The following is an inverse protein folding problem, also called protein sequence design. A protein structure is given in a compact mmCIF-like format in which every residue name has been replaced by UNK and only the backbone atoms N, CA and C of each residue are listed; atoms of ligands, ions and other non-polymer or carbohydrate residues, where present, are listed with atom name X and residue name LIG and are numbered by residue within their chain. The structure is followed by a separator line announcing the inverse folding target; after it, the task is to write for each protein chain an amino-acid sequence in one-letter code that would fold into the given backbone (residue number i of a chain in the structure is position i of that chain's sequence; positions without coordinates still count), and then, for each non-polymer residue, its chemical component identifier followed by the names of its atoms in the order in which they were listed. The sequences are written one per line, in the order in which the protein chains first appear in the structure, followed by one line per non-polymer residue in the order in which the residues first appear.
data_IF_201665753788
#
_entry.id   IF_201665753788
#
_cell.length_a   1.000
_cell.length_b   1.000
_cell.length_c   1.000
_cell.angle_alpha   90.00
_cell.angle_beta   90.00
_cell.angle_gamma   90.00
#
_symmetry.space_group_name_H-M   'P 1'
#
loop_
_entity.id
_entity.type
_entity.pdbx_description
1 polymer ?
#
# COMPACT_ATOMS: atom_id res chain seq x y z
N UNK A 1 12.98 -8.05 35.89
CA UNK A 1 12.88 -8.98 34.68
C UNK A 1 12.02 -8.36 33.53
N UNK A 2 12.44 -7.02 32.85
CA UNK A 2 10.99 -6.53 31.62
C UNK A 2 11.58 -7.53 30.84
N UNK A 3 10.02 -7.81 30.38
CA UNK A 3 10.41 -8.70 29.31
C UNK A 3 10.97 -7.91 27.90
N UNK A 4 11.49 -8.77 26.89
CA UNK A 4 12.20 -8.71 25.95
C UNK A 4 11.02 -8.07 25.12
N UNK A 5 10.91 -6.32 24.63
CA UNK A 5 10.28 -6.35 23.67
C UNK A 5 10.87 -7.30 22.31
N UNK A 6 10.45 -8.44 22.32
CA UNK A 6 10.28 -9.06 20.94
C UNK A 6 10.51 -8.29 20.06
N UNK A 7 9.91 -7.49 19.08
CA UNK A 7 9.86 -6.02 18.06
C UNK A 7 11.16 -6.00 17.69
N UNK A 8 12.39 -5.75 18.91
CA UNK A 8 13.35 -4.51 19.05
C UNK A 8 14.60 -5.81 17.68
N UNK A 9 14.63 -6.89 17.78
CA UNK A 9 15.70 -7.65 17.08
C UNK A 9 17.47 -7.41 17.48
N UNK A 10 16.97 -7.49 18.72
CA UNK A 10 18.47 -6.84 19.33
C UNK A 10 19.76 -8.10 18.93
N UNK A 11 19.07 -8.97 19.35
CA UNK A 11 19.82 -10.88 18.79
C UNK A 11 20.33 -11.10 17.57
N UNK A 12 18.97 -10.60 16.36
CA UNK A 12 19.38 -10.69 14.97
C UNK A 12 20.07 -9.54 14.53
N UNK A 13 19.97 -8.86 14.72
CA UNK A 13 20.79 -6.91 14.34
C UNK A 13 22.26 -7.35 14.81
N UNK A 14 22.22 -7.96 15.89
CA UNK A 14 23.70 -8.04 16.16
C UNK A 14 24.78 -9.50 15.31
N UNK A 15 24.04 -10.54 14.79
CA UNK A 15 24.46 -11.23 14.02
C UNK A 15 24.11 -10.98 13.44
N UNK A 16 23.91 -10.35 12.16
CA UNK A 16 23.65 -10.37 10.86
C UNK A 16 24.31 -8.92 10.19
N UNK A 17 24.34 -7.72 11.68
CA UNK A 17 24.99 -6.23 11.04
C UNK A 17 26.25 -6.03 11.72
N UNK A 18 26.85 -4.44 11.82
CA UNK A 18 27.23 -4.47 12.17
C UNK A 18 26.68 -4.06 13.70
N UNK A 19 25.75 -3.46 13.70
CA UNK A 19 25.20 -2.95 14.60
C UNK A 19 24.82 -3.33 15.98
N UNK A 20 25.22 -2.66 17.50
CA UNK A 20 24.65 -3.50 18.38
C UNK A 20 23.04 -2.15 18.85
N UNK A 21 22.31 -2.86 18.59
CA UNK A 21 20.73 -2.45 18.60
C UNK A 21 20.65 -1.47 20.47
N UNK A 22 21.26 -2.31 20.68
CA UNK A 22 21.09 -1.91 22.05
C UNK A 22 22.17 -0.27 23.05
N UNK A 23 23.29 -0.16 21.55
CA UNK A 23 24.04 1.08 21.82
C UNK A 23 23.08 2.32 21.32
N UNK A 24 22.16 2.08 20.47
CA UNK A 24 21.62 3.33 19.42
C UNK A 24 20.00 3.25 19.90
N UNK A 25 19.51 2.55 20.26
CA UNK A 25 17.82 2.31 20.17
C UNK A 25 17.69 4.05 21.17
N UNK A 26 18.80 4.25 22.12
CA UNK A 26 18.08 5.27 23.26
C UNK A 26 18.61 6.76 22.17
N UNK A 27 19.63 6.49 21.57
CA UNK A 27 19.81 7.94 21.04
C UNK A 27 19.39 8.10 19.46
N UNK A 28 18.36 7.22 19.07
CA UNK A 28 17.50 7.65 17.97
C UNK A 28 16.59 8.55 17.77
N UNK A 29 16.06 9.23 19.00
CA UNK A 29 15.51 10.64 19.01
C UNK A 29 15.82 11.64 18.76
N UNK A 30 17.63 11.97 18.73
CA UNK A 30 18.70 12.59 18.84
C UNK A 30 18.88 12.76 17.74
N UNK A 31 19.12 11.64 16.48
CA UNK A 31 19.29 11.29 14.92
C UNK A 31 18.62 12.61 14.06
N UNK A 32 19.40 12.86 12.95
CA UNK A 32 18.73 13.64 12.06
C UNK A 32 17.86 12.21 11.05
N UNK A 33 16.97 12.93 10.21
CA UNK A 33 16.52 12.45 9.23
C UNK A 33 17.97 11.28 8.95
N UNK A 34 18.55 11.83 8.23
CA UNK A 34 19.71 11.23 7.09
C UNK A 34 20.44 10.32 7.66
N UNK A 35 20.52 9.96 9.06
CA UNK A 35 21.57 9.57 9.48
C UNK A 35 20.39 8.24 9.93
N UNK A 36 19.08 8.35 10.48
CA UNK A 36 18.33 7.35 10.47
C UNK A 36 17.72 6.75 9.43
N UNK A 37 17.73 7.18 8.28
CA UNK A 37 17.82 6.64 7.20
C UNK A 37 18.88 5.77 6.74
N UNK A 38 20.02 6.23 6.29
CA UNK A 38 21.36 5.50 7.25
C UNK A 38 21.53 4.21 7.39
N UNK A 39 20.95 4.22 9.00
CA UNK A 39 20.89 2.96 9.75
C UNK A 39 19.99 2.16 9.13
N UNK A 40 18.51 2.75 8.91
CA UNK A 40 17.64 1.86 7.78
C UNK A 40 18.19 1.29 6.78
N UNK A 41 19.25 1.69 5.95
CA UNK A 41 19.73 1.26 5.11
C UNK A 41 20.59 0.07 5.11
N UNK A 42 21.86 0.25 6.33
CA UNK A 42 22.22 -0.71 6.67
C UNK A 42 21.69 -1.96 7.62
N UNK A 43 20.85 -2.02 8.15
CA UNK A 43 20.18 -3.01 8.61
C UNK A 43 19.36 -3.71 7.76
N UNK A 44 19.18 -3.50 6.49
CA UNK A 44 18.52 -3.98 5.45
C UNK A 44 17.18 -4.87 6.03
N UNK A 45 17.01 -5.90 6.33
CA UNK A 45 15.87 -6.70 6.75
C UNK A 45 15.99 -6.66 7.63
N UNK A 46 16.73 -6.04 8.94
CA UNK A 46 16.18 -6.16 10.32
C UNK A 46 15.52 -4.21 11.14
N UNK A 47 15.15 -3.50 9.62
CA UNK A 47 14.56 -2.76 10.54
C UNK A 47 12.89 -3.08 11.32
N UNK A 48 13.57 -2.12 12.55
CA UNK A 48 12.56 -2.02 13.70
C UNK A 48 11.32 -1.22 13.66
N UNK A 49 10.56 -1.29 14.37
CA UNK A 49 9.42 -0.50 14.10
C UNK A 49 9.63 0.70 14.94
N UNK A 50 10.91 0.72 16.09
CA UNK A 50 11.28 1.91 16.62
C UNK A 50 11.99 2.51 15.54
N UNK A 51 12.83 2.43 15.21
CA UNK A 51 13.18 2.65 13.55
C UNK A 51 12.52 3.67 12.86
N UNK A 52 11.49 2.93 11.87
CA UNK A 52 10.50 3.44 11.16
C UNK A 52 9.53 4.92 12.04
N UNK A 53 9.47 4.64 13.19
CA UNK A 53 8.60 5.69 13.99
C UNK A 53 9.66 6.48 14.08
N UNK A 54 10.71 6.88 14.12
CA UNK A 54 11.53 7.84 14.68
C UNK A 54 12.01 8.56 13.37
N UNK A 55 12.22 7.64 11.94
CA UNK A 55 12.34 8.13 10.62
C UNK A 55 10.83 9.16 10.39
N UNK A 56 9.73 8.24 10.85
CA UNK A 56 8.46 9.21 10.53
C UNK A 56 8.08 10.26 11.13
N UNK A 57 8.56 10.50 12.21
CA UNK A 57 8.48 11.73 13.33
C UNK A 57 9.17 12.80 12.79
N UNK A 58 10.35 12.95 11.82
CA UNK A 58 11.10 14.02 11.04
C UNK A 58 10.12 14.52 10.06
N UNK A 59 10.09 16.01 10.30
CA UNK A 59 9.56 17.01 8.93
C UNK A 59 10.13 17.00 7.86
N UNK A 60 11.21 16.54 7.75
CA UNK A 60 12.26 15.93 6.61
C UNK A 60 12.80 14.76 6.19
N UNK A 61 12.09 14.26 6.63
CA UNK A 61 11.56 12.47 6.66
C UNK A 61 11.55 12.08 5.03
N UNK A 62 10.50 12.63 4.72
CA UNK A 62 10.57 12.98 3.06
C UNK A 62 11.20 13.13 1.88
N UNK A 63 12.18 14.14 2.56
CA UNK A 63 13.05 15.08 1.18
C UNK A 63 14.47 13.53 1.38
N UNK A 64 14.93 13.07 2.45
CA UNK A 64 15.21 11.80 2.41
C UNK A 64 15.23 10.44 1.90
N UNK A 65 13.93 10.39 2.08
CA UNK A 65 13.32 9.09 1.97
C UNK A 65 13.55 9.08 0.21
N UNK A 66 12.82 10.24 -0.36
CA UNK A 66 12.60 10.64 -2.12
C UNK A 66 14.12 10.67 -2.58
N UNK A 67 15.26 10.99 -1.86
CA UNK A 67 16.64 10.90 -2.24
C UNK A 67 16.89 9.29 -2.36
N UNK A 68 16.85 8.68 -1.39
CA UNK A 68 17.11 7.02 -1.25
C UNK A 68 16.42 6.49 -2.75
N UNK A 69 14.90 6.43 -3.20
CA UNK A 69 14.58 5.94 -4.07
C UNK A 69 14.98 5.99 -5.27
N UNK A 70 15.18 7.41 -5.39
CA UNK A 70 15.69 8.51 -6.78
C UNK A 70 17.24 7.42 -7.00
N UNK A 71 17.93 7.20 -6.00
CA UNK A 71 19.19 6.16 -6.53
C UNK A 71 18.91 4.64 -7.01
N UNK A 72 18.80 4.59 -8.19
CA UNK A 72 18.32 3.07 -8.67
C UNK A 72 19.16 2.04 -8.14
N UNK A 73 20.19 2.26 -7.35
CA UNK A 73 21.18 1.20 -6.30
C UNK A 73 20.35 0.39 -5.48
N UNK A 74 19.67 1.09 -4.60
CA UNK A 74 18.71 0.66 -3.60
C UNK A 74 17.74 -0.33 -4.63
N UNK A 75 17.02 -0.08 -5.13
CA UNK A 75 16.00 -1.41 -6.27
C UNK A 75 16.64 -2.43 -6.61
N UNK A 76 18.14 -2.69 -6.02
CA UNK A 76 18.88 -4.13 -6.08
C UNK A 76 19.37 -5.61 -5.19
N UNK A 77 18.95 -6.24 -5.31
CA UNK A 77 19.09 -7.37 -4.83
C UNK A 77 20.59 -7.77 -4.43
N UNK A 78 21.66 -6.62 -4.36
CA UNK A 78 22.77 -6.43 -4.06
C UNK A 78 23.35 -5.01 -4.15
N UNK A 79 22.42 -4.15 -3.63
CA UNK A 79 22.42 -2.23 -3.27
C UNK A 79 22.53 -2.72 -2.13
N UNK A 80 22.48 -1.46 -1.50
CA UNK A 80 22.65 -0.82 -0.37
C UNK A 80 20.61 -1.36 0.20
N UNK A 81 20.85 -1.94 1.37
CA UNK A 81 19.70 -2.69 1.97
C UNK A 81 18.90 -3.80 0.99
N UNK A 82 19.79 -4.36 0.33
CA UNK A 82 19.43 -5.56 -0.42
C UNK A 82 18.40 -5.47 -1.21
N UNK A 83 17.95 -4.20 -1.75
CA UNK A 83 16.51 -4.12 -2.67
C UNK A 83 15.38 -3.89 -1.08
N UNK A 84 15.53 -4.37 -0.06
CA UNK A 84 14.29 -3.62 0.92
C UNK A 84 14.20 -2.38 0.71
N UNK A 85 15.23 -1.58 1.49
CA UNK A 85 15.10 -0.32 1.62
C UNK A 85 13.98 0.52 0.49
N UNK A 86 13.86 0.31 -0.38
CA UNK A 86 12.24 1.00 -1.42
C UNK A 86 11.22 0.00 -0.40
N UNK A 87 10.76 -0.71 0.07
CA UNK A 87 10.00 -1.10 0.67
C UNK A 87 9.90 -0.88 2.04
N UNK A 88 10.81 -0.52 2.72
CA UNK A 88 10.78 -0.23 3.93
C UNK A 88 10.30 1.65 3.71
N UNK A 89 10.60 2.14 2.83
CA UNK A 89 10.22 3.34 2.53
C UNK A 89 8.76 3.25 1.96
N UNK A 90 8.02 2.93 1.65
CA UNK A 90 6.77 2.58 1.16
C UNK A 90 5.83 2.19 2.39
N UNK A 91 6.11 1.43 3.25
CA UNK A 91 5.77 1.29 4.67
C UNK A 91 5.66 2.29 5.84
N UNK A 92 6.95 3.26 5.20
CA UNK A 92 6.84 4.46 6.24
C UNK A 92 6.22 5.95 5.75
N UNK A 93 6.14 5.91 4.62
CA UNK A 93 5.42 6.85 4.38
C UNK A 93 3.97 7.40 4.46
N UNK A 94 3.25 6.25 4.86
CA UNK A 94 1.75 6.59 5.47
C UNK A 94 1.52 6.52 6.64
N UNK A 95 3.10 6.61 7.76
CA UNK A 95 3.28 6.76 9.11
C UNK A 95 3.33 8.12 8.88
N UNK A 96 3.95 9.10 7.85
CA UNK A 96 4.30 10.10 7.97
C UNK A 96 3.07 10.75 7.75
N UNK A 97 1.61 10.74 6.79
CA UNK A 97 0.58 11.34 6.60
C UNK A 97 0.62 12.88 6.41
N UNK A 98 1.37 12.88 5.24
CA UNK A 98 1.49 14.42 4.73
C UNK A 98 1.18 14.44 3.21
N UNK A 99 1.08 15.50 2.22
CA UNK A 99 0.66 15.63 0.94
C UNK A 99 2.01 14.86 0.10
N UNK A 100 3.19 15.26 0.47
CA UNK A 100 4.78 15.28 -0.07
C UNK A 100 4.90 13.59 0.41
N UNK A 101 4.22 12.99 1.36
CA UNK A 101 4.53 11.62 1.66
C UNK A 101 3.48 10.49 0.54
N UNK A 102 2.02 11.32 0.37
CA UNK A 102 1.67 10.77 -0.46
C UNK A 102 1.94 10.67 -1.70
N UNK A 103 2.40 11.78 -2.23
CA UNK A 103 3.22 12.25 -3.62
C UNK A 103 4.58 11.26 -3.86
N UNK A 104 5.38 10.97 -3.07
CA UNK A 104 6.00 9.58 -3.06
C UNK A 104 5.82 8.45 -3.25
N UNK A 105 4.87 8.41 -2.59
CA UNK A 105 3.91 6.69 -2.67
C UNK A 105 3.64 7.00 -4.47
N UNK A 106 2.56 7.40 -4.40
CA UNK A 106 2.29 7.57 -5.84
C UNK A 106 3.03 7.57 -6.98
N UNK A 107 4.06 8.48 -6.84
CA UNK A 107 5.45 8.81 -7.93
C UNK A 107 6.36 7.25 -7.95
N UNK A 108 6.28 6.55 -6.76
CA UNK A 108 6.75 5.24 -6.52
C UNK A 108 5.79 4.27 -7.58
N UNK A 109 4.62 4.32 -7.12
CA UNK A 109 3.86 3.24 -7.99
C UNK A 109 3.70 3.79 -9.46
N UNK A 110 3.81 4.67 -10.35
CA UNK A 110 3.82 5.46 -11.37
C UNK A 110 5.21 4.63 -11.99
N UNK A 111 6.24 5.08 -11.55
CA UNK A 111 7.47 5.08 -11.85
C UNK A 111 8.51 3.37 -11.74
N UNK A 112 7.72 2.70 -10.91
CA UNK A 112 8.76 1.50 -10.24
C UNK A 112 7.62 -0.07 -10.02
N UNK A 113 6.72 0.22 -10.89
CA UNK A 113 5.35 -0.80 -10.55
C UNK A 113 5.68 -2.43 -10.93
N UNK A 114 6.54 -1.90 -11.94
CA UNK A 114 7.52 -3.38 -11.85
C UNK A 114 8.62 -3.88 -10.79
N UNK A 115 9.13 -2.78 -9.85
CA UNK A 115 10.07 -3.06 -9.17
C UNK A 115 8.91 -3.50 -7.42
N UNK A 116 7.97 -2.98 -7.80
CA UNK A 116 7.32 -3.33 -6.87
C UNK A 116 6.45 -5.02 -6.63
N UNK A 117 6.45 -5.15 -8.04
CA UNK A 117 6.06 -6.93 -8.12
C UNK A 117 4.46 -7.03 -7.05
N UNK A 118 4.28 -8.06 -6.80
CA UNK A 118 3.53 -8.55 -5.31
C UNK A 118 2.93 -7.25 -4.36
N UNK A 119 3.97 -6.78 -3.98
CA UNK A 119 3.98 -5.41 -2.77
C UNK A 119 2.42 -4.75 -3.93
N UNK A 120 3.24 -4.50 -5.08
CA UNK A 120 1.92 -3.37 -5.86
C UNK A 120 0.40 -3.53 -5.53
N UNK A 121 0.27 -5.22 -5.20
CA UNK A 121 -1.28 -5.77 -5.77
C UNK A 121 -1.68 -6.12 -3.89
N UNK A 122 -0.87 -6.19 -3.24
CA UNK A 122 -0.68 -7.05 -1.84
C UNK A 122 -0.84 -6.13 -0.70
N UNK A 123 -0.12 -5.38 -0.55
CA UNK A 123 0.11 -4.11 0.28
C UNK A 123 0.06 -3.06 0.22
N UNK A 124 0.18 -2.17 -0.93
CA UNK A 124 -0.13 -1.04 -1.44
C UNK A 124 -1.56 -0.16 -1.04
N UNK A 125 -2.37 -1.46 -1.02
CA UNK A 125 -3.88 -0.47 -1.16
C UNK A 125 -4.04 -0.35 0.49
N UNK A 126 -3.43 -1.32 1.45
CA UNK A 126 -3.51 -0.94 2.76
C UNK A 126 -3.03 0.47 2.97
N UNK A 127 -1.70 0.74 1.63
CA UNK A 127 -0.71 2.03 2.84
C UNK A 127 -1.30 2.89 2.19
N UNK A 128 -2.05 3.22 1.07
CA UNK A 128 -2.64 4.28 0.62
C UNK A 128 -4.02 4.11 1.60
N UNK A 129 -4.94 3.10 2.26
CA UNK A 129 -5.97 3.58 3.06
C UNK A 129 -5.49 4.13 4.42
N UNK A 130 -3.96 3.72 4.93
CA UNK A 130 -3.70 4.33 6.05
C UNK A 130 -3.16 5.83 5.78
N UNK A 131 -3.17 6.48 4.92
CA UNK A 131 -3.28 7.85 4.94
C UNK A 131 -4.34 8.45 5.34
N UNK A 132 -5.67 7.79 5.04
CA UNK A 132 -6.84 8.26 5.41
C UNK A 132 -7.90 9.19 4.77
N UNK A 133 -8.88 9.48 5.75
CA UNK A 133 -9.95 10.53 4.95
C UNK A 133 -9.29 11.52 4.09
N UNK A 134 -8.64 12.38 4.01
CA UNK A 134 -8.43 13.16 3.10
C UNK A 134 -7.48 13.10 2.21
N UNK A 135 -7.43 11.50 2.40
CA UNK A 135 -6.78 11.30 0.82
C UNK A 135 -7.67 10.72 -0.31
N UNK A 136 -9.05 10.73 -0.33
CA UNK A 136 -10.10 10.28 -1.37
C UNK A 136 -10.05 10.96 -2.50
N UNK A 137 -9.94 12.22 -2.05
CA UNK A 137 -9.67 13.13 -3.82
C UNK A 137 -8.07 13.03 -4.43
N UNK A 138 -7.23 12.89 -4.22
CA UNK A 138 -6.57 12.50 -4.47
C UNK A 138 -5.72 11.18 -5.11
N UNK A 139 -6.50 9.90 -4.54
CA UNK A 139 -6.93 8.52 -5.25
C UNK A 139 -7.69 8.55 -5.82
N UNK A 140 -8.80 9.31 -6.25
CA UNK A 140 -10.10 9.58 -7.22
C UNK A 140 -8.79 9.67 -8.55
N UNK A 141 -8.39 10.95 -8.54
CA UNK A 141 -7.60 11.98 -9.23
C UNK A 141 -6.21 10.76 -9.71
N UNK A 142 -6.10 9.86 -8.73
CA UNK A 142 -4.72 8.71 -9.09
C UNK A 142 -5.52 7.79 -10.63
N UNK A 143 -6.87 7.03 -10.09
CA UNK A 143 -7.93 6.42 -10.49
C UNK A 143 -7.54 7.20 -12.38
N UNK A 144 -7.58 8.37 -12.28
CA UNK A 144 -8.43 8.75 -13.61
C UNK A 144 -7.31 9.00 -14.37
N UNK A 145 -5.91 8.56 -14.25
CA UNK A 145 -4.60 8.80 -14.29
C UNK A 145 -4.64 7.81 -15.49
N UNK A 146 -4.90 7.77 -16.36
CA UNK A 146 -4.91 6.67 -17.88
C UNK A 146 -3.39 6.34 -18.40
N UNK A 147 -2.89 7.05 -18.38
CA UNK A 147 -0.86 7.41 -18.30
C UNK A 147 -0.72 5.70 -17.15
N UNK A 148 -1.22 5.55 -16.53
CA UNK A 148 -0.73 4.51 -15.62
C UNK A 148 -1.13 3.10 -15.89
N UNK A 149 -0.56 1.88 -15.44
CA UNK A 149 -1.22 0.49 -16.01
C UNK A 149 -2.44 0.61 -15.34
N UNK A 150 -3.21 -0.76 -15.39
CA UNK A 150 -4.51 -0.85 -14.99
C UNK A 150 -4.06 -1.32 -13.42
N UNK A 151 -3.10 -2.09 -13.24
CA UNK A 151 -2.78 -2.82 -11.44
C UNK A 151 -2.50 -1.38 -11.20
N UNK A 152 -1.75 -0.89 -11.30
CA UNK A 152 -0.96 0.60 -10.55
C UNK A 152 -1.98 1.29 -10.13
N UNK A 153 -3.58 1.24 -11.40
CA UNK A 153 -4.46 2.45 -10.83
C UNK A 153 -5.55 1.08 -10.24
N UNK A 154 -5.41 0.17 -10.27
CA UNK A 154 -6.13 -0.57 -9.50
C UNK A 154 -5.94 -0.74 -7.79
N UNK A 155 -4.80 -0.44 -7.29
CA UNK A 155 -4.31 -0.29 -6.38
C UNK A 155 -5.13 0.55 -5.33
N UNK A 156 -5.79 1.92 -6.19
CA UNK A 156 -6.25 2.97 -5.46
C UNK A 156 -7.73 2.91 -5.83
N UNK A 157 -8.25 2.03 -6.56
CA UNK A 157 -9.34 1.83 -6.61
C UNK A 157 -10.02 0.89 -4.98
N UNK A 158 -9.19 -0.04 -5.31
CA UNK A 158 -9.34 -1.24 -3.73
C UNK A 158 -9.21 -0.33 -2.85
N UNK A 159 -7.94 0.27 -2.69
CA UNK A 159 -8.38 1.15 -1.35
C UNK A 159 -9.27 2.44 -1.50
N UNK A 160 -9.64 3.01 -2.29
CA UNK A 160 -11.26 3.43 -2.09
C UNK A 160 -12.25 2.71 -1.55
N UNK A 161 -12.19 1.48 -2.08
CA UNK A 161 -13.30 0.45 -1.14
C UNK A 161 -13.33 0.42 -0.25
N UNK A 162 -12.29 0.14 0.46
CA UNK A 162 -11.96 0.10 1.75
C UNK A 162 -11.71 1.32 2.53
N UNK A 163 -11.57 2.37 1.91
CA UNK A 163 -12.05 3.57 2.77
C UNK A 163 -13.64 3.80 2.68
N UNK A 164 -14.26 3.60 1.72
CA UNK A 164 -15.77 3.68 1.54
C UNK A 164 -16.10 3.12 2.19
N UNK A 165 -16.08 1.95 2.96
CA UNK A 165 -16.03 0.66 4.07
C UNK A 165 -15.94 1.62 5.57
N UNK A 166 -15.10 2.34 5.81
CA UNK A 166 -13.93 2.65 6.64
C UNK A 166 -14.82 3.69 7.57
N UNK A 167 -15.41 5.03 6.34
CA UNK A 167 -15.96 5.99 6.04
C UNK A 167 -17.30 5.79 5.17
N UNK A 168 -18.52 5.53 6.11
CA UNK A 168 -19.26 5.34 5.31
C UNK A 168 -20.29 6.45 4.79
N UNK A 169 -19.69 7.87 5.41
CA UNK A 169 -20.61 9.14 4.41
C UNK A 169 -19.80 9.46 3.33
N UNK A 170 -18.59 8.55 2.59
CA UNK A 170 -18.34 8.52 1.44
C UNK A 170 -18.31 7.83 0.45
N UNK A 171 -19.03 6.58 1.20
CA UNK A 171 -19.65 5.22 0.36
C UNK A 171 -19.84 5.38 -0.85
N UNK A 172 -21.45 6.29 -0.87
CA UNK A 172 -21.87 6.61 -2.10
C UNK A 172 -21.03 7.65 -3.02
N UNK A 173 -20.22 8.34 -2.88
CA UNK A 173 -19.15 9.22 -3.93
C UNK A 173 -18.23 8.26 -4.61
N UNK A 174 -17.79 7.60 -3.36
CA UNK A 174 -17.19 6.63 -3.92
C UNK A 174 -17.09 5.44 -4.91
N UNK A 175 -18.60 4.73 -4.33
CA UNK A 175 -19.61 4.32 -5.64
C UNK A 175 -19.76 4.82 -6.81
N UNK A 176 -20.27 6.31 -6.83
CA UNK A 176 -20.39 6.54 -8.30
C UNK A 176 -19.06 7.20 -8.57
N UNK A 177 -18.05 7.04 -7.83
CA UNK A 177 -16.66 7.30 -9.01
C UNK A 177 -16.38 5.95 -9.39
N UNK A 178 -16.37 5.05 -9.01
CA UNK A 178 -15.74 3.94 -9.43
C UNK A 178 -16.93 3.20 -11.08
N UNK A 179 -18.22 3.71 -10.07
CA UNK A 179 -19.58 3.14 -11.90
C UNK A 179 -19.15 4.69 -12.70
N UNK A 180 -18.61 5.59 -12.62
CA UNK A 180 -18.06 6.67 -13.62
C UNK A 180 -16.64 5.93 -14.25
N UNK A 181 -15.56 5.28 -13.71
CA UNK A 181 -14.28 4.69 -14.60
C UNK A 181 -14.42 3.60 -14.97
N UNK A 182 -15.59 2.20 -14.82
CA UNK A 182 -16.43 1.27 -15.34
C UNK A 182 -17.03 1.73 -16.68
N UNK A 183 -17.77 2.59 -16.70
CA UNK A 183 -18.50 3.59 -17.52
C UNK A 183 -17.12 4.41 -18.88
N UNK A 184 -16.31 5.15 -18.39
CA UNK A 184 -15.37 6.10 -19.35
C UNK A 184 -14.14 4.97 -19.49
N UNK A 185 -13.76 4.06 -18.84
CA UNK A 185 -12.26 3.88 -19.31
C UNK A 185 -12.17 2.34 -20.61
N UNK A 186 -11.58 2.84 -21.40
CA UNK A 186 -11.41 1.85 -22.83
C UNK A 186 -9.94 0.40 -22.52
N UNK A 187 -10.02 0.48 -20.85
CA UNK A 187 -8.67 -0.71 -20.58
C UNK A 187 -9.94 -1.54 -20.24
N UNK A 188 -10.17 -2.30 -20.78
CA UNK A 188 -10.93 -3.50 -20.55
C UNK A 188 -10.28 -4.73 -19.30
N UNK A 189 -9.18 -5.21 -19.09
CA UNK A 189 -8.56 -5.52 -17.43
C UNK A 189 -9.46 -4.40 -16.37
N UNK A 190 -8.57 -2.96 -16.72
CA UNK A 190 -9.11 -1.90 -15.56
C UNK A 190 -10.70 -2.13 -15.71
N UNK A 191 -11.47 -2.22 -16.49
CA UNK A 191 -13.05 -2.31 -16.43
C UNK A 191 -13.26 -3.51 -15.01
N UNK A 192 -12.92 -4.69 -15.63
CA UNK A 192 -12.87 -6.15 -14.51
C UNK A 192 -12.29 -5.70 -13.11
N UNK A 193 -11.49 -5.26 -12.87
CA UNK A 193 -10.98 -4.93 -11.62
C UNK A 193 -11.64 -4.04 -10.82
N UNK A 194 -12.47 -2.52 -11.83
CA UNK A 194 -13.27 -1.63 -11.28
C UNK A 194 -14.92 -2.50 -10.78
N UNK A 195 -15.14 -3.34 -11.88
CA UNK A 195 -16.19 -3.55 -11.31
C UNK A 195 -16.13 -5.14 -10.28
N UNK A 196 -15.18 -5.86 -10.18
CA UNK A 196 -14.56 -6.46 -9.13
C UNK A 196 -14.73 -5.72 -7.37
N UNK A 197 -13.98 -4.42 -7.40
CA UNK A 197 -14.47 -3.33 -6.33
C UNK A 197 -15.61 -2.79 -6.47
N UNK A 198 -16.14 -2.42 -7.38
CA UNK A 198 -17.63 -2.48 -7.09
C UNK A 198 -18.56 -3.76 -6.32
N UNK A 199 -18.34 -4.64 -7.32
CA UNK A 199 -18.42 -6.03 -6.07
C UNK A 199 -18.85 -5.97 -4.59
N UNK A 200 -17.69 -5.78 -3.98
CA UNK A 200 -17.10 -5.51 -2.49
C UNK A 200 -17.64 -4.99 -1.55
N UNK A 201 -18.93 -4.29 -2.71
CA UNK A 201 -19.67 -3.14 -1.51
C UNK A 201 -21.07 -4.17 -1.37
N UNK A 202 -21.32 -5.19 -1.62
CA UNK A 202 -21.99 -5.95 -1.53
C UNK A 202 -23.84 -5.26 -1.61
N UNK A 203 -23.43 -4.12 -2.88
CA UNK A 203 -24.78 -3.60 -2.89
C UNK A 203 -25.40 -3.61 -4.41
N UNK A 204 -26.53 -4.53 -4.41
CA UNK A 204 -26.80 -4.44 -5.88
C UNK A 204 -27.30 -3.41 -6.62
N UNK A 205 -27.42 -2.29 -6.03
CA UNK A 205 -28.03 -1.54 -7.33
C UNK A 205 -26.55 -1.12 -8.16
N UNK A 206 -25.38 -1.86 -7.79
CA UNK A 206 -24.66 -1.54 -8.90
C UNK A 206 -24.63 -2.52 -10.17
N UNK A 207 -25.50 -3.60 -9.73
CA UNK A 207 -25.45 -4.69 -11.04
C UNK A 207 -26.21 -4.42 -12.32
N UNK A 208 -26.99 -3.71 -12.31
CA UNK A 208 -27.23 -3.03 -14.10
C UNK A 208 -26.15 -2.17 -14.75
N UNK A 209 -25.14 -1.46 -13.79
CA UNK A 209 -24.21 -1.28 -14.04
C UNK A 209 -22.92 -2.03 -15.36
N UNK A 210 -22.93 -2.88 -13.98
CA UNK A 210 -21.88 -3.94 -14.29
C UNK A 210 -22.67 -5.18 -15.12
N UNK A 211 -23.53 -5.63 -15.39
CA UNK A 211 -24.15 -5.68 -16.47
C UNK A 211 -23.65 -5.67 -17.99
N UNK A 212 -24.18 -4.06 -18.12
CA UNK A 212 -24.05 -3.21 -19.17
C UNK A 212 -23.05 -3.28 -19.40
N UNK A 213 -21.54 -3.05 -18.65
CA UNK A 213 -20.47 -2.92 -18.94
C UNK A 213 -20.08 -4.73 -19.74
N UNK A 214 -20.78 -5.97 -19.22
CA UNK A 214 -20.27 -6.68 -20.04
C UNK A 214 -21.44 -7.13 -21.29
N UNK A 215 -22.40 -6.39 -21.33
CA UNK A 215 -23.50 -6.96 -22.52
C UNK A 215 -22.60 -5.55 -23.73
N UNK A 216 -22.17 -4.42 -23.26
CA UNK A 216 -21.60 -3.44 -23.78
C UNK A 216 -19.71 -3.60 -24.58
N UNK A 217 -19.08 -5.06 -24.20
CA UNK A 217 -18.08 -5.73 -24.03
C UNK A 217 -16.94 -5.11 -23.31
N UNK A 218 -17.17 -4.19 -22.74
CA UNK A 218 -16.27 -3.07 -21.55
C UNK A 218 -15.36 -3.80 -20.91
N UNK A 219 -15.73 -5.24 -20.47
CA UNK A 219 -14.88 -6.22 -19.75
C UNK A 219 -14.55 -6.72 -20.14
N UNK A 220 -12.94 -7.15 -20.72
CA UNK A 220 -12.32 -8.26 -21.38
C UNK A 220 -11.39 -8.74 -20.78
N UNK A 221 -11.63 -8.93 -19.36
CA UNK A 221 -10.59 -9.47 -18.54
C UNK A 221 -11.12 -11.20 -18.35
N UNK A 222 -10.13 -12.33 -18.68
CA UNK A 222 -10.75 -13.94 -18.83
C UNK A 222 -10.63 -13.90 -17.04
N UNK A 223 -10.35 -13.45 -15.92
CA UNK A 223 -10.17 -13.44 -14.41
C UNK A 223 -11.58 -13.00 -14.00
N UNK A 224 -12.41 -12.30 -14.28
CA UNK A 224 -13.41 -11.61 -14.35
C UNK A 224 -14.94 -12.12 -14.86
N UNK A 225 -15.43 -12.89 -14.24
CA UNK A 225 -16.90 -13.49 -14.56
C UNK A 225 -18.20 -12.64 -14.08
N UNK A 226 -19.17 -12.63 -14.80
CA UNK A 226 -20.40 -11.64 -14.41
C UNK A 226 -20.67 -12.43 -13.09
N UNK A 227 -21.19 -13.87 -13.25
CA UNK A 227 -22.23 -14.44 -12.15
C UNK A 227 -21.33 -14.68 -11.20
N UNK A 228 -19.99 -14.41 -11.00
CA UNK A 228 -19.11 -14.26 -9.66
C UNK A 228 -19.71 -13.24 -9.38
N UNK A 229 -19.41 -11.84 -10.04
CA UNK A 229 -19.58 -10.51 -9.24
C UNK A 229 -20.81 -10.60 -8.79
N UNK A 230 -21.72 -11.10 -9.59
CA UNK A 230 -23.31 -11.69 -8.92
C UNK A 230 -22.98 -12.15 -7.31
N UNK A 231 -22.49 -13.16 -7.48
CA UNK A 231 -21.74 -14.16 -6.52
C UNK A 231 -21.35 -12.91 -5.08
N UNK A 232 -20.62 -12.55 -5.39
CA UNK A 232 -20.04 -11.40 -4.59
C UNK A 232 -20.76 -10.76 -3.73
N UNK A 233 -21.71 -9.63 -4.69
CA UNK A 233 -22.66 -9.31 -4.36
C UNK A 233 -24.11 -9.76 -3.41
N UNK A 234 -24.12 -11.06 -3.66
CA UNK A 234 -25.04 -11.66 -2.87
C UNK A 234 -24.16 -12.13 -1.49
N UNK A 235 -23.23 -11.93 -1.44
CA UNK A 235 -22.31 -12.08 0.08
C UNK A 235 -22.17 -13.51 0.05
N UNK A 236 -21.88 -14.57 -0.95
CA UNK A 236 -21.59 -16.06 -1.56
C UNK A 236 -20.04 -15.80 -0.82
N UNK A 237 -19.05 -15.10 -1.29
CA UNK A 237 -18.18 -14.70 -0.66
C UNK A 237 -17.08 -14.33 0.39
N UNK A 238 -18.39 -13.48 1.43
CA UNK A 238 -18.38 -13.03 2.62
C UNK A 238 -16.87 -12.70 3.26
N UNK A 239 -16.85 -14.11 3.73
CA UNK A 239 -15.32 -14.18 4.51
C UNK A 239 -14.15 -13.76 3.86
N UNK A 240 -14.01 -14.06 2.34
CA UNK A 240 -13.00 -13.34 1.25
C UNK A 240 -12.43 -11.87 1.43
N UNK A 241 -14.09 -11.26 1.18
CA UNK A 241 -14.08 -10.03 1.69
C UNK A 241 -13.54 -9.83 2.47
N UNK A 242 -13.74 -10.18 3.60
CA UNK A 242 -13.82 -9.57 4.90
C UNK A 242 -11.95 -9.65 5.34
N UNK A 243 -11.47 -11.17 4.48
CA UNK A 243 -10.03 -11.12 4.95
C UNK A 243 -9.21 -10.09 4.17
N UNK A 244 -9.89 -9.74 2.33
CA UNK A 244 -9.61 -9.00 1.89
C UNK A 244 -9.35 -7.41 2.36
N UNK A 245 -10.27 -7.35 3.24
CA UNK A 245 -10.87 -5.91 3.86
C UNK A 245 -9.27 -5.82 5.37
N UNK A 246 -9.68 -7.12 5.77
CA UNK A 246 -8.59 -6.61 7.06
C UNK A 246 -7.21 -6.35 6.32
N UNK A 247 -6.57 -7.31 5.36
CA UNK A 247 -5.06 -7.13 4.32
C UNK A 247 -5.02 -5.37 4.83
N UNK A 248 -6.34 -4.94 4.35
CA UNK A 248 -6.17 -3.31 3.75
C UNK A 248 -6.35 -2.35 4.65
N UNK A 249 -6.62 -3.31 6.06
CA UNK A 249 -6.73 -2.08 7.02
C UNK A 249 -5.54 -2.54 8.05
N UNK A 250 -4.50 -3.46 7.75
CA UNK A 250 -3.33 -3.61 8.78
C UNK A 250 -1.98 -2.54 8.92
N UNK A 251 -1.82 -2.23 10.08
CA UNK A 251 -1.15 -1.15 10.47
C UNK A 251 0.53 -1.63 9.56
N UNK A 252 0.66 -0.54 9.00
CA UNK A 252 2.03 0.01 7.76
C UNK A 252 3.32 -0.74 9.05
N UNK A 253 3.07 -0.18 10.60
CA UNK A 253 4.58 -1.00 10.84
C UNK A 253 4.52 -2.23 11.14
N UNK A 254 3.23 -3.34 10.76
CA UNK A 254 3.42 -4.82 10.87
C UNK A 254 4.67 -4.91 9.93
N UNK A 255 4.66 -4.78 9.22
CA UNK A 255 5.65 -4.92 8.33
C UNK A 255 7.52 -4.97 9.00
N UNK A 256 7.66 -4.20 9.86
CA UNK A 256 8.49 -4.07 10.64
C UNK A 256 8.82 -5.17 11.87
N UNK A 257 7.37 -5.85 12.26
CA UNK A 257 7.04 -7.24 13.02
C UNK A 257 8.40 -8.10 12.68
N UNK A 258 8.42 -9.02 13.64
CA UNK A 258 9.02 -10.19 13.93
C UNK A 258 8.87 -11.08 12.96
N UNK A 259 7.20 -11.57 13.03
CA UNK A 259 6.33 -12.21 12.31
C UNK A 259 6.50 -11.52 10.47
N UNK A 260 6.43 -11.02 10.41
CA UNK A 260 6.84 -10.66 8.94
C UNK A 260 8.37 -10.42 8.17
N UNK A 261 9.23 -9.97 9.23
CA UNK A 261 10.91 -10.58 8.91
C UNK A 261 10.69 -11.58 8.41
N UNK A 262 10.68 -12.51 9.61
CA UNK A 262 10.82 -14.27 8.90
C UNK A 262 10.09 -14.39 8.15
N UNK A 263 9.31 -13.69 7.14
CA UNK A 263 8.57 -14.65 6.20
C UNK A 263 8.74 -14.13 4.76
N UNK A 264 9.99 -12.68 5.00
CA UNK A 264 10.70 -12.49 3.61
C UNK A 264 11.88 -13.53 3.40
#
# INVERSE_FOLDING_TARGET
MNAFNDDDFADMIRQETEFEWEDIKDDLPGYPAAVLIDIMTELGLFVNKQLAQEIAKRDDAVFYLRKLIQDGKHWRSSGPGDGLSPIHVIHILPLIRNKAAFELLSDIIRYHEDDLNYWLTEDVPGLLVAFGEEFIEPLKEFTEDETLEAFARSTATEALGALGIIFPQHQNEIKQHLIKLLKTTEDGTFAGIVADDLASFHDPSVMPEIHKAFEEGRIDDPFVDEDELEDIINGVFYDLDEDNFKRNTVDPLDHFSMKNIERL
#
